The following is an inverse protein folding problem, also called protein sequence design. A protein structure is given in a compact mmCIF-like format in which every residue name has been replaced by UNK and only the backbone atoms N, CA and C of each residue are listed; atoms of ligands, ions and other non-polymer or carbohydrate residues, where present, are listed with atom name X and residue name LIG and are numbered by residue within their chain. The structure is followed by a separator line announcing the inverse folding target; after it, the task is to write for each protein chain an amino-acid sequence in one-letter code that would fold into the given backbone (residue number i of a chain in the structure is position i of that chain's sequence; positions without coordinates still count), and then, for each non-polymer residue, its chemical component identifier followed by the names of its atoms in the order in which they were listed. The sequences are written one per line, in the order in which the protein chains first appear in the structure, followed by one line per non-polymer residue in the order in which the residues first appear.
data_IF_460581981164
#
_entry.id   IF_460581981164
#
_cell.length_a   1.000
_cell.length_b   1.000
_cell.length_c   1.000
_cell.angle_alpha   90.00
_cell.angle_beta   90.00
_cell.angle_gamma   90.00
#
_symmetry.space_group_name_H-M   'P 1'
#
loop_
_entity.id
_entity.type
_entity.pdbx_description
1 polymer ?
#
# COMPACT_ATOMS: atom_id res chain seq x y z
N UNK A 1 34.35 44.56 -21.52
CA UNK A 1 35.36 42.86 -21.30
C UNK A 1 34.86 42.72 -19.95
N UNK A 2 34.10 40.66 -20.66
CA UNK A 2 32.90 40.35 -20.02
C UNK A 2 33.99 39.10 -19.11
N UNK A 3 34.31 38.84 -17.96
CA UNK A 3 35.04 38.19 -17.28
C UNK A 3 34.17 36.56 -17.51
N UNK A 4 34.91 35.97 -17.86
CA UNK A 4 33.84 34.84 -18.02
C UNK A 4 34.82 33.79 -16.85
N UNK A 5 34.49 33.91 -15.85
CA UNK A 5 34.86 33.17 -14.77
C UNK A 5 34.72 31.67 -15.23
N UNK A 6 35.38 30.74 -15.73
CA UNK A 6 35.23 29.44 -15.56
C UNK A 6 35.10 28.67 -13.75
N UNK A 7 34.49 27.91 -14.42
CA UNK A 7 34.15 26.98 -13.15
C UNK A 7 35.40 25.89 -13.13
N UNK A 8 35.79 26.18 -11.26
CA UNK A 8 37.10 25.37 -11.14
C UNK A 8 37.25 24.04 -11.27
N UNK A 9 37.99 22.40 -11.45
CA UNK A 9 37.84 21.42 -11.44
C UNK A 9 37.81 21.26 -9.97
N UNK A 10 38.20 21.45 -9.34
CA UNK A 10 37.99 21.75 -7.77
C UNK A 10 36.65 21.52 -7.14
N UNK A 11 35.96 22.79 -7.62
CA UNK A 11 34.58 22.49 -7.43
C UNK A 11 33.85 21.61 -7.65
N UNK A 12 34.17 20.86 -8.99
CA UNK A 12 33.38 20.23 -9.46
C UNK A 12 33.38 18.73 -8.85
N UNK A 13 34.67 18.64 -8.05
CA UNK A 13 35.03 17.29 -7.81
C UNK A 13 34.77 17.48 -6.12
N UNK A 14 34.92 18.70 -5.61
CA UNK A 14 33.91 18.68 -3.95
C UNK A 14 32.51 18.45 -4.22
N UNK A 15 31.79 19.10 -5.03
CA UNK A 15 30.58 19.22 -5.09
C UNK A 15 30.22 17.09 -5.09
N UNK A 16 30.47 16.87 -6.49
CA UNK A 16 30.36 15.08 -6.13
C UNK A 16 31.09 14.57 -4.94
N UNK A 17 31.78 15.12 -4.31
CA UNK A 17 32.41 14.08 -3.14
C UNK A 17 31.43 14.06 -2.38
N UNK A 18 30.73 15.79 -1.83
CA UNK A 18 29.30 15.86 -0.85
C UNK A 18 28.08 15.16 -1.22
N UNK A 19 28.13 15.33 -2.87
CA UNK A 19 26.58 14.23 -2.81
C UNK A 19 26.84 12.92 -3.12
N UNK A 20 27.95 12.17 -3.03
CA UNK A 20 28.09 10.70 -2.78
C UNK A 20 28.20 10.92 -1.31
N UNK A 21 28.68 11.77 0.12
CA UNK A 21 28.32 11.01 1.02
C UNK A 21 27.04 11.41 1.63
N UNK A 22 26.10 12.21 0.59
CA UNK A 22 24.79 12.41 1.23
C UNK A 22 24.15 11.71 0.72
N UNK A 23 24.42 10.90 -0.78
CA UNK A 23 23.57 9.84 -1.09
C UNK A 23 23.86 8.63 -0.58
N UNK A 24 25.04 8.54 0.07
CA UNK A 24 25.30 6.61 1.10
C UNK A 24 24.60 7.06 2.06
N UNK A 25 24.02 8.11 2.58
CA UNK A 25 23.23 8.10 3.64
C UNK A 25 21.25 8.04 3.67
N UNK A 26 21.01 8.71 2.37
CA UNK A 26 20.02 9.23 2.28
C UNK A 26 19.20 8.17 1.75
N UNK A 27 20.19 7.03 0.74
CA UNK A 27 19.49 5.95 0.07
C UNK A 27 19.10 5.05 1.06
N UNK A 28 19.40 4.15 1.97
CA UNK A 28 18.64 3.71 2.70
C UNK A 28 18.36 3.93 3.49
N UNK A 29 17.70 5.41 3.84
CA UNK A 29 16.60 6.06 4.48
C UNK A 29 15.18 5.90 3.98
N UNK A 30 15.40 6.15 2.41
CA UNK A 30 14.92 6.25 1.38
C UNK A 30 13.66 5.27 1.59
N UNK A 31 14.86 4.39 1.48
CA UNK A 31 13.88 3.17 1.17
C UNK A 31 13.46 2.48 2.10
N UNK A 32 14.10 2.39 3.32
CA UNK A 32 12.99 2.29 4.86
C UNK A 32 11.72 3.09 4.84
N UNK A 33 11.94 4.33 4.60
CA UNK A 33 10.87 5.15 4.57
C UNK A 33 9.65 4.65 3.38
N UNK A 34 9.88 4.70 2.47
CA UNK A 34 9.09 4.11 1.22
C UNK A 34 8.55 2.45 1.81
N UNK A 35 9.32 1.82 2.06
CA UNK A 35 8.47 0.65 2.61
C UNK A 35 7.66 0.34 3.51
N UNK A 36 8.23 1.45 4.95
CA UNK A 36 7.41 2.21 6.21
C UNK A 36 6.14 2.80 5.63
N UNK A 37 6.24 3.34 4.53
CA UNK A 37 4.84 4.26 4.01
C UNK A 37 3.69 2.92 3.30
N UNK A 38 4.31 1.85 2.34
CA UNK A 38 3.89 0.87 1.59
C UNK A 38 2.69 0.07 2.79
N UNK A 39 3.46 0.00 4.50
CA UNK A 39 2.98 -1.17 4.97
C UNK A 39 1.38 0.24 6.09
N UNK A 40 2.15 0.94 6.05
CA UNK A 40 1.13 1.84 6.38
C UNK A 40 -0.62 2.11 5.62
N UNK A 41 -0.24 2.22 4.13
CA UNK A 41 -0.93 2.15 3.42
C UNK A 41 -1.89 0.82 3.57
N UNK A 42 -1.16 -0.32 3.37
CA UNK A 42 -1.81 -1.50 3.56
C UNK A 42 -2.46 -1.52 5.42
N UNK A 43 -2.21 -1.30 6.15
CA UNK A 43 -2.89 -1.21 7.45
C UNK A 43 -4.00 -0.06 7.38
N UNK A 44 -3.71 0.95 6.78
CA UNK A 44 -4.91 1.60 6.71
C UNK A 44 -6.28 0.78 5.78
N UNK A 45 -5.68 0.44 4.80
CA UNK A 45 -6.92 -0.33 4.15
C UNK A 45 -7.49 -1.80 4.72
N UNK A 46 -6.55 -1.88 5.46
CA UNK A 46 -7.21 -2.84 6.57
C UNK A 46 -8.19 -2.52 7.26
N UNK A 47 -7.87 -1.67 8.23
CA UNK A 47 -8.92 -0.96 8.94
C UNK A 47 -10.17 -0.48 7.86
N UNK A 48 -10.07 -0.05 6.78
CA UNK A 48 -11.66 0.49 6.18
C UNK A 48 -12.07 -0.90 5.83
N UNK A 49 -11.13 -2.13 5.48
CA UNK A 49 -12.00 -3.17 5.53
C UNK A 49 -12.89 -3.76 6.22
N UNK A 50 -12.06 -4.29 7.47
CA UNK A 50 -12.38 -4.47 8.94
C UNK A 50 -13.97 -3.62 9.33
N UNK A 51 -13.72 -2.26 8.85
CA UNK A 51 -15.02 -1.37 9.05
C UNK A 51 -16.42 -1.75 8.29
N UNK A 52 -16.13 -1.95 6.90
CA UNK A 52 -16.91 -2.53 5.88
C UNK A 52 -17.31 -4.00 6.10
N UNK A 53 -16.61 -4.61 6.57
CA UNK A 53 -17.27 -5.95 6.72
C UNK A 53 -18.10 -5.79 7.96
N UNK A 54 -17.73 -5.13 9.21
CA UNK A 54 -18.82 -4.92 9.98
C UNK A 54 -19.90 -4.74 10.01
N UNK A 55 -20.20 -3.60 8.63
CA UNK A 55 -21.19 -2.93 8.45
C UNK A 55 -22.24 -4.09 7.45
N UNK A 56 -21.42 -4.62 6.69
CA UNK A 56 -21.66 -6.11 6.13
C UNK A 56 -22.47 -7.06 6.78
N UNK A 57 -21.71 -6.91 7.38
CA UNK A 57 -22.10 -8.35 8.63
C UNK A 57 -23.42 -7.74 9.64
N UNK A 58 -23.75 -6.32 10.04
CA UNK A 58 -25.12 -6.01 10.73
C UNK A 58 -26.08 -5.96 9.54
N UNK A 59 -25.71 -6.02 8.43
CA UNK A 59 -27.07 -5.90 7.45
C UNK A 59 -27.26 -7.51 6.77
N UNK A 60 -26.28 -8.14 6.59
CA UNK A 60 -26.72 -10.03 6.57
C UNK A 60 -27.61 -9.90 7.95
N UNK A 61 -27.22 -9.97 9.18
CA UNK A 61 -28.30 -10.29 10.45
C UNK A 61 -29.65 -9.40 10.29
N UNK A 62 -29.91 -8.35 9.67
CA UNK A 62 -31.08 -7.60 9.45
C UNK A 62 -31.87 -8.12 8.39
N UNK A 63 -31.26 -8.42 7.22
CA UNK A 63 -31.58 -8.42 5.77
C UNK A 63 -31.50 -9.99 5.61
N UNK A 64 -30.89 -10.79 5.50
CA UNK A 64 -30.73 -12.03 5.43
C UNK A 64 -29.30 -11.51 4.02
N UNK A 65 -29.01 -10.37 3.72
CA UNK A 65 -27.79 -10.32 2.77
C UNK A 65 -26.32 -10.98 2.49
N UNK A 66 -26.31 -11.81 1.44
CA UNK A 66 -24.86 -12.22 1.25
C UNK A 66 -23.77 -10.82 1.01
N UNK A 67 -22.54 -11.17 1.70
CA UNK A 67 -21.38 -9.89 1.42
C UNK A 67 -20.13 -10.98 1.21
N UNK A 68 -19.47 -10.73 0.15
CA UNK A 68 -17.81 -11.06 -0.86
C UNK A 68 -17.32 -10.01 0.04
N UNK A 69 -15.75 -10.65 -0.56
CA UNK A 69 -14.69 -9.48 -0.84
C UNK A 69 -14.72 -8.04 -1.73
N UNK A 70 -15.01 -8.78 -3.08
CA UNK A 70 -15.30 -7.49 -3.92
C UNK A 70 -16.90 -6.37 -3.63
N UNK A 71 -17.29 -6.91 -2.56
CA UNK A 71 -18.92 -6.24 -2.08
C UNK A 71 -18.12 -5.08 -0.72
N UNK A 72 -17.03 -5.85 -0.18
CA UNK A 72 -16.50 -5.38 1.05
C UNK A 72 -15.68 -4.19 0.24
N UNK A 73 -14.47 -4.66 -0.48
CA UNK A 73 -13.57 -3.46 -1.14
C UNK A 73 -14.68 -2.73 -1.93
N UNK A 74 -15.78 -2.35 -2.73
CA UNK A 74 -16.79 -1.60 -3.57
C UNK A 74 -16.89 -0.51 -2.76
N UNK A 75 -16.81 -0.52 -1.69
CA UNK A 75 -17.30 0.69 -0.91
C UNK A 75 -16.35 1.05 0.06
N UNK A 76 -15.16 0.84 -0.53
CA UNK A 76 -13.60 1.82 0.34
C UNK A 76 -13.17 2.76 -0.54
N UNK A 77 -12.55 3.87 -0.52
CA UNK A 77 -11.78 4.25 -1.17
C UNK A 77 -10.58 4.04 -1.14
N UNK A 78 -10.47 3.95 -2.76
CA UNK A 78 -8.76 3.23 -2.87
C UNK A 78 -7.95 3.90 -4.04
N UNK A 79 -8.24 5.43 -3.85
CA UNK A 79 -7.43 5.80 -4.17
C UNK A 79 -6.19 6.19 -3.83
N UNK A 80 -4.96 6.28 -4.71
CA UNK A 80 -3.87 5.88 -4.58
C UNK A 80 -3.28 4.81 -4.67
N UNK A 81 -3.84 3.40 -4.96
CA UNK A 81 -3.55 1.74 -5.03
C UNK A 81 -2.94 2.23 -6.57
N UNK A 82 -2.00 1.55 -7.55
CA UNK A 82 -1.32 1.32 -8.38
C UNK A 82 -1.77 0.29 -8.57
N UNK A 83 -2.68 -0.41 -8.02
CA UNK A 83 -3.53 -2.02 -8.96
C UNK A 83 -4.35 -2.82 -7.66
N UNK A 84 -5.56 -2.58 -8.25
CA UNK A 84 -6.96 -3.87 -7.03
C UNK A 84 -7.17 -4.72 -8.00
N UNK A 85 -7.16 -5.85 -7.14
CA UNK A 85 -7.67 -7.03 -7.81
C UNK A 85 -8.58 -7.01 -6.72
N UNK A 86 -10.02 -8.05 -6.82
CA UNK A 86 -10.78 -8.43 -6.22
C UNK A 86 -11.67 -9.65 -6.28
N UNK A 87 -11.03 -10.87 -5.69
CA UNK A 87 -11.95 -12.06 -5.69
C UNK A 87 -12.71 -12.64 -5.02
N UNK A 88 -13.67 -13.56 -4.91
CA UNK A 88 -14.94 -14.03 -3.80
C UNK A 88 -14.32 -13.85 -2.17
N UNK A 89 -12.50 -14.50 -2.61
CA UNK A 89 -11.88 -14.58 -1.34
C UNK A 89 -11.07 -14.15 -0.60
N UNK A 90 -10.70 -12.74 -1.52
CA UNK A 90 -9.37 -12.71 -1.70
C UNK A 90 -9.33 -10.75 -2.39
N UNK A 91 -8.76 -10.28 -1.81
CA UNK A 91 -8.74 -8.96 -2.23
C UNK A 91 -6.92 -8.79 -2.20
N UNK A 92 -6.02 -8.18 -3.32
CA UNK A 92 -4.92 -7.82 -3.37
C UNK A 92 -4.96 -6.11 -3.89
N UNK A 93 -4.19 -5.98 -3.01
CA UNK A 93 -3.58 -4.05 -3.46
C UNK A 93 -1.93 -4.14 -3.89
N UNK A 94 -1.86 -3.41 -4.93
CA UNK A 94 -0.31 -2.67 -5.70
C UNK A 94 -0.12 -1.51 -5.01
N UNK A 95 0.58 -1.56 -4.21
CA UNK A 95 1.33 0.20 -3.44
C UNK A 95 2.67 0.02 -3.76
N UNK A 96 3.55 0.96 -4.65
CA UNK A 96 4.74 1.16 -5.40
C UNK A 96 5.30 -0.32 -5.49
N UNK A 97 4.31 -0.83 -6.91
CA UNK A 97 5.14 -1.88 -7.22
C UNK A 97 4.64 -3.48 -6.57
N UNK A 98 4.47 -3.00 -5.10
CA UNK A 98 4.09 -4.05 -3.99
C UNK A 98 2.78 -4.88 -3.88
N UNK A 99 2.72 -5.94 -3.94
CA UNK A 99 1.31 -6.52 -3.85
C UNK A 99 1.20 -6.43 -2.27
N UNK A 100 -0.29 -6.50 -1.26
CA UNK A 100 -0.65 -7.11 -0.23
C UNK A 100 -1.84 -7.88 -0.63
N UNK A 101 -2.11 -8.91 -0.02
CA UNK A 101 -3.01 -9.68 -0.36
C UNK A 101 -3.59 -10.30 0.80
N UNK A 102 -5.12 -9.98 0.94
CA UNK A 102 -5.73 -10.37 2.49
C UNK A 102 -6.93 -11.53 1.98
N UNK A 103 -6.76 -12.38 2.70
CA UNK A 103 -7.40 -13.71 2.53
C UNK A 103 -8.65 -13.44 3.65
N UNK A 104 -10.02 -14.16 3.02
CA UNK A 104 -11.03 -14.58 3.74
C UNK A 104 -11.93 -15.35 3.69
N UNK A 105 -11.87 -16.34 4.97
CA UNK A 105 -12.56 -17.89 5.04
C UNK A 105 -14.01 -17.14 4.80
N UNK A 106 -14.48 -18.08 4.00
CA UNK A 106 -16.14 -18.06 3.61
C UNK A 106 -16.66 -18.92 4.63
N UNK A 107 -17.66 -18.09 5.17
CA UNK A 107 -18.58 -18.64 6.14
C UNK A 107 -20.09 -18.79 5.42
N UNK A 108 -20.55 -20.06 5.27
CA UNK A 108 -21.62 -20.56 4.40
C UNK A 108 -21.70 -19.46 3.12
N UNK A 109 -20.96 -20.65 1.85
CA UNK A 109 -20.93 -19.90 0.81
C UNK A 109 -20.21 -18.71 -0.04
N UNK A 110 -19.94 -18.17 -0.24
CA UNK A 110 -19.10 -16.57 -0.92
C UNK A 110 -19.05 -15.67 0.34
N UNK A 111 -19.75 -16.34 1.17
CA UNK A 111 -19.82 -14.78 2.48
C UNK A 111 -18.30 -14.63 2.66
N UNK A 112 -17.83 -13.49 2.87
CA UNK A 112 -16.60 -13.72 3.69
C UNK A 112 -16.84 -13.26 5.05
N UNK A 113 -16.36 -14.59 5.86
CA UNK A 113 -16.61 -14.57 7.20
C UNK A 113 -15.68 -13.24 7.70
N UNK A 114 -16.34 -12.84 9.17
CA UNK A 114 -15.95 -11.13 9.67
C UNK A 114 -14.57 -11.39 9.80
N UNK A 115 -13.74 -11.71 9.52
CA UNK A 115 -12.38 -11.82 9.65
C UNK A 115 -11.39 -11.51 8.27
N UNK A 116 -10.54 -10.79 7.95
CA UNK A 116 -9.26 -10.81 7.63
C UNK A 116 -8.59 -12.12 7.84
N UNK A 117 -7.74 -12.68 6.95
CA UNK A 117 -6.87 -13.85 7.79
C UNK A 117 -5.79 -14.04 7.74
N UNK A 118 -5.27 -13.18 6.78
CA UNK A 118 -4.13 -13.12 6.71
C UNK A 118 -3.60 -12.11 5.48
N UNK A 119 -2.68 -10.86 6.33
CA UNK A 119 -1.75 -9.97 5.02
C UNK A 119 -0.27 -10.55 4.63
N UNK A 120 -0.35 -10.80 3.09
CA UNK A 120 0.87 -11.09 2.22
C UNK A 120 1.48 -10.27 1.54
N UNK A 121 2.53 -9.71 2.11
CA UNK A 121 3.85 -9.07 1.09
C UNK A 121 4.04 -10.21 0.09
N UNK A 122 4.15 -9.93 -1.72
CA UNK A 122 4.38 -10.80 -2.32
C UNK A 122 5.88 -9.87 -2.70
N UNK A 123 6.94 -10.52 -2.25
CA UNK A 123 7.96 -10.02 -2.55
C UNK A 123 8.71 -10.53 -4.25
#
# INVERSE_FOLDING_TARGET
MKNNKGFTLIELVMVIVILGILAAVAIPRFIDLQGSARTSVAHGLTGAMAGQITMLHANKLINGSTYNATTVIGSIDTSGLDGLAAAATAITATVDGVAFTWTFTANNGTDTGAQASQIVEAF
#
